data_IF_387647047479
#
_entry.id   IF_387647047479
#
_cell.length_a   1.000
_cell.length_b   1.000
_cell.length_c   1.000
_cell.angle_alpha   90.00
_cell.angle_beta   90.00
_cell.angle_gamma   90.00
#
_symmetry.space_group_name_H-M   'P 1'
#
loop_
_entity.id
_entity.type
_entity.pdbx_description
1 polymer ?
#
# COMPACT_ATOMS: atom_id res chain seq x y z
N UNK A 1 0.88 2.16 -11.34
CA UNK A 1 2.18 1.94 -10.46
C UNK A 1 2.04 1.97 -9.06
N UNK A 2 2.61 1.87 -7.93
CA UNK A 2 2.42 1.71 -6.72
C UNK A 2 3.53 1.47 -6.54
N UNK A 3 3.99 1.84 -4.18
CA UNK A 3 4.82 1.53 -3.39
C UNK A 3 4.06 1.69 -2.23
N UNK A 4 4.28 0.55 -1.51
CA UNK A 4 3.36 0.30 0.16
C UNK A 4 4.93 -0.37 0.75
N UNK A 5 4.69 0.51 2.29
CA UNK A 5 5.32 0.73 3.01
C UNK A 5 4.22 0.14 4.44
N UNK A 6 5.01 -0.61 5.10
CA UNK A 6 4.39 -1.31 6.39
C UNK A 6 6.06 -0.74 7.52
N UNK A 7 5.69 -0.22 8.52
CA UNK A 7 6.72 0.97 9.01
C UNK A 7 6.23 0.51 11.05
N UNK A 8 6.95 0.06 11.80
CA UNK A 8 6.22 0.43 13.38
C UNK A 8 7.50 0.87 13.61
N UNK A 9 7.28 2.24 14.49
CA UNK A 9 8.01 3.05 15.41
C UNK A 9 7.46 2.33 16.96
N UNK A 10 6.76 3.59 17.51
CA UNK A 10 6.24 3.33 18.78
C UNK A 10 4.84 2.50 18.64
N UNK A 11 4.01 3.22 17.37
CA UNK A 11 2.74 3.02 16.64
C UNK A 11 2.94 2.00 15.52
N UNK A 12 2.01 1.63 15.36
CA UNK A 12 2.40 0.40 13.70
C UNK A 12 1.39 1.70 12.32
N UNK A 13 2.19 1.71 11.62
CA UNK A 13 1.61 2.14 10.57
C UNK A 13 2.31 1.60 9.02
N UNK A 14 1.06 2.21 8.28
CA UNK A 14 1.38 1.77 6.85
C UNK A 14 0.31 2.62 6.03
N UNK A 15 0.76 2.56 4.81
CA UNK A 15 0.44 3.55 3.87
C UNK A 15 1.02 2.86 2.06
N UNK A 16 1.30 4.02 1.01
CA UNK A 16 1.44 4.03 0.09
C UNK A 16 1.61 5.00 -0.87
N UNK A 17 1.99 5.10 -2.10
CA UNK A 17 1.56 6.27 -2.93
C UNK A 17 0.83 5.86 -4.44
N UNK A 18 0.08 6.19 -4.64
CA UNK A 18 -1.21 5.77 -5.74
C UNK A 18 -0.36 6.83 -7.51
N UNK A 19 0.35 5.83 -8.05
CA UNK A 19 0.98 6.31 -9.22
C UNK A 19 0.18 5.85 -10.38
N UNK A 20 -0.65 6.51 -10.89
CA UNK A 20 -1.51 6.81 -11.90
C UNK A 20 -1.62 7.28 -12.85
N UNK A 21 -1.68 7.20 -14.28
CA UNK A 21 -1.69 8.48 -15.68
C UNK A 21 -3.09 9.34 -15.00
N UNK A 22 -4.52 8.31 -14.88
CA UNK A 22 -5.90 9.45 -14.79
C UNK A 22 -6.28 9.23 -13.23
N UNK A 23 -7.14 9.63 -12.37
CA UNK A 23 -7.43 9.75 -11.20
C UNK A 23 -8.80 8.83 -11.16
N UNK A 24 -9.34 8.13 -10.64
CA UNK A 24 -10.21 7.00 -10.37
C UNK A 24 -11.84 7.13 -9.76
N UNK A 25 -11.83 8.47 -9.19
CA UNK A 25 -13.09 9.61 -8.54
C UNK A 25 -12.54 9.19 -7.29
N UNK A 26 -11.28 8.83 -6.80
CA UNK A 26 -10.62 8.55 -5.27
C UNK A 26 -11.73 9.46 -4.29
N UNK A 27 -11.58 9.21 -2.85
CA UNK A 27 -12.43 9.68 -1.63
C UNK A 27 -11.63 9.10 -0.48
N UNK A 28 -12.16 9.04 0.71
CA UNK A 28 -11.29 8.59 2.06
C UNK A 28 -12.79 8.16 2.29
N UNK A 29 -13.24 6.75 2.53
CA UNK A 29 -14.55 5.97 2.73
C UNK A 29 -14.13 5.36 4.25
N UNK A 30 -15.37 5.71 5.05
CA UNK A 30 -15.30 4.93 6.14
C UNK A 30 -16.43 4.26 6.28
N UNK A 31 -16.46 3.05 6.59
CA UNK A 31 -17.88 1.84 6.50
C UNK A 31 -17.45 0.90 7.45
N UNK A 32 -19.17 1.57 8.45
CA UNK A 32 -19.16 1.38 9.62
C UNK A 32 -19.57 -0.39 10.19
N UNK A 33 -19.48 -0.93 11.13
CA UNK A 33 -19.68 -2.48 11.48
C UNK A 33 -20.75 -2.95 10.32
N UNK A 34 -21.88 -2.23 10.53
CA UNK A 34 -23.24 -2.86 10.30
C UNK A 34 -23.68 -2.52 8.83
N UNK A 35 -22.49 -1.94 7.62
CA UNK A 35 -22.78 -1.72 6.08
C UNK A 35 -22.85 -3.26 5.87
N UNK A 36 -24.05 -3.76 5.08
CA UNK A 36 -24.01 -4.71 4.57
C UNK A 36 -23.06 -5.08 3.08
N UNK A 37 -22.08 -5.89 2.95
CA UNK A 37 -21.39 -6.07 2.03
C UNK A 37 -21.92 -7.57 1.25
N UNK A 38 -22.29 -8.08 0.30
CA UNK A 38 -23.23 -8.29 -0.68
C UNK A 38 -21.81 -9.02 -2.13
N UNK A 39 -21.22 -10.49 -1.34
CA UNK A 39 -20.33 -10.93 -2.36
C UNK A 39 -21.07 -11.83 -3.31
N UNK A 40 -20.39 -11.74 -4.77
CA UNK A 40 -20.95 -12.54 -5.29
C UNK A 40 -21.42 -14.08 -5.29
N UNK A 41 -20.51 -14.93 -4.44
CA UNK A 41 -20.44 -16.23 -4.28
C UNK A 41 -20.69 -16.73 -2.80
N UNK A 42 -20.40 -15.92 -2.14
CA UNK A 42 -20.37 -16.24 -0.39
C UNK A 42 -21.33 -15.19 0.12
N UNK A 43 -22.48 -15.01 -0.24
CA UNK A 43 -23.59 -14.42 0.34
C UNK A 43 -23.53 -12.80 0.55
N UNK A 44 -24.31 -12.33 1.76
CA UNK A 44 -24.17 -11.00 2.46
C UNK A 44 -23.35 -11.39 3.74
N UNK A 45 -22.72 -10.49 3.98
CA UNK A 45 -21.77 -9.90 5.27
C UNK A 45 -22.30 -8.95 5.91
N UNK A 46 -23.32 -8.65 6.77
CA UNK A 46 -24.39 -7.96 7.56
C UNK A 46 -23.52 -7.19 8.78
N UNK A 47 -22.85 -8.16 9.44
CA UNK A 47 -21.86 -7.55 10.27
C UNK A 47 -20.15 -7.61 9.82
N UNK A 48 -18.96 -6.78 10.38
CA UNK A 48 -18.02 -7.24 10.10
C UNK A 48 -16.78 -5.54 10.83
N UNK A 49 -15.78 -6.00 10.87
CA UNK A 49 -15.16 -4.88 11.50
C UNK A 49 -14.85 -3.57 10.79
N UNK A 50 -15.37 -2.15 11.13
CA UNK A 50 -15.61 -0.86 10.58
C UNK A 50 -14.10 -0.91 9.91
N UNK A 51 -14.10 -0.11 8.56
CA UNK A 51 -12.86 0.19 8.14
C UNK A 51 -12.64 1.52 7.47
N UNK A 52 -11.65 2.18 7.06
CA UNK A 52 -11.99 3.61 6.61
C UNK A 52 -10.23 3.28 5.70
N UNK A 53 -10.10 3.97 4.47
CA UNK A 53 -9.55 3.65 3.61
C UNK A 53 -9.64 4.64 2.28
N UNK A 54 -8.88 4.83 1.19
CA UNK A 54 -8.98 5.10 -0.12
C UNK A 54 -9.87 4.71 -0.98
N UNK A 55 -10.96 4.61 -1.21
CA UNK A 55 -12.03 4.37 -2.25
C UNK A 55 -12.61 4.73 -3.54
N UNK A 56 -13.00 4.30 -4.52
CA UNK A 56 -13.82 4.86 -5.44
C UNK A 56 -15.18 4.63 -4.91
N UNK A 57 -16.36 5.04 -4.89
CA UNK A 57 -17.72 4.76 -4.33
C UNK A 57 -18.68 4.05 -5.72
N UNK A 58 -19.13 2.75 -5.98
CA UNK A 58 -19.74 2.87 -7.31
C UNK A 58 -21.29 1.87 -6.64
N UNK A 59 -21.81 2.32 -7.14
CA UNK A 59 -23.41 2.06 -6.67
C UNK A 59 -23.67 1.87 -4.96
N UNK A 60 -23.08 2.93 -4.63
CA UNK A 60 -22.72 2.79 -3.01
C UNK A 60 -21.83 1.74 -2.51
N UNK A 61 -21.07 0.99 -3.13
CA UNK A 61 -20.36 -0.30 -2.40
C UNK A 61 -18.96 0.97 -2.56
N UNK A 62 -17.86 0.46 -1.56
CA UNK A 62 -16.73 1.12 -1.75
C UNK A 62 -15.19 0.17 -2.35
N UNK A 63 -14.86 0.65 -3.34
CA UNK A 63 -14.22 -0.18 -4.11
C UNK A 63 -12.86 0.40 -3.16
N UNK A 64 -12.65 -0.30 -2.08
CA UNK A 64 -10.68 0.32 -1.89
C UNK A 64 -9.60 -0.12 -2.61
N UNK A 65 -8.87 0.83 -2.58
CA UNK A 65 -7.41 1.33 -3.04
C UNK A 65 -6.59 0.31 -1.99
N UNK A 66 -6.82 0.88 -0.61
CA UNK A 66 -6.03 0.34 0.71
C UNK A 66 -7.20 0.87 1.70
N UNK A 67 -7.23 0.48 2.54
CA UNK A 67 -7.96 0.39 3.97
C UNK A 67 -7.25 -0.06 5.06
N UNK A 68 -7.70 0.38 6.51
CA UNK A 68 -7.44 -0.81 7.80
C UNK A 68 -8.51 -1.04 8.16
N UNK A 69 -8.64 -1.92 9.26
CA UNK A 69 -9.84 -2.14 9.48
C UNK A 69 -9.78 -1.30 11.09
N UNK A 70 -11.02 -1.67 12.05
CA UNK A 70 -10.64 -0.73 13.89
C UNK A 70 -9.66 -2.32 14.29
N UNK A 71 -9.06 -2.56 14.14
CA UNK A 71 -8.36 -3.86 14.78
C UNK A 71 -7.17 -3.61 14.44
N UNK A 72 -6.21 -2.34 13.41
CA UNK A 72 -5.55 -2.65 12.79
C UNK A 72 -4.77 -3.35 12.13
N UNK A 73 -5.66 -4.45 11.08
CA UNK A 73 -4.91 -5.14 10.05
C UNK A 73 -5.13 -3.99 8.87
N UNK A 74 -4.25 -3.63 8.21
CA UNK A 74 -4.14 -3.25 6.98
C UNK A 74 -4.29 -3.71 5.59
N UNK A 75 -4.62 -3.68 4.50
CA UNK A 75 -4.94 -4.12 3.35
C UNK A 75 -4.43 -3.20 2.01
N UNK A 76 -3.71 -3.30 1.35
CA UNK A 76 -3.75 -2.32 -0.64
C UNK A 76 -3.15 -3.27 -1.13
N UNK A 77 -4.06 -3.26 -2.05
CA UNK A 77 -4.31 -3.83 -3.01
C UNK A 77 -3.15 -3.07 -4.66
N UNK A 78 -2.09 -3.71 -5.17
CA UNK A 78 -1.07 -1.96 -6.17
C UNK A 78 -1.08 -3.73 -7.47
N UNK A 79 -0.91 -2.37 -8.72
CA UNK A 79 -0.85 -3.26 -9.90
C UNK A 79 -0.03 -3.97 -10.21
N UNK A 80 -0.35 -5.36 -10.69
CA UNK A 80 0.64 -6.64 -10.95
C UNK A 80 0.27 -7.20 -12.56
N UNK A 81 0.06 -6.39 -13.66
CA UNK A 81 -0.35 -6.71 -14.77
C UNK A 81 0.23 -7.90 -15.37
N UNK A 82 1.40 -8.18 -15.27
CA UNK A 82 2.23 -8.95 -15.78
C UNK A 82 2.20 -10.83 -15.56
N UNK A 83 1.36 -10.57 -14.05
CA UNK A 83 1.63 -11.81 -13.24
C UNK A 83 0.55 -12.37 -12.92
N UNK A 84 -0.86 -11.48 -12.51
CA UNK A 84 -2.13 -11.65 -12.01
C UNK A 84 -2.57 -12.69 -12.95
N UNK A 85 -3.43 -13.65 -12.19
CA UNK A 85 -3.99 -14.80 -13.19
C UNK A 85 -5.63 -14.83 -12.08
N UNK A 86 -6.33 -14.66 -13.22
CA UNK A 86 -7.77 -14.97 -11.77
C UNK A 86 -8.92 -15.99 -13.09
N UNK A 87 -8.96 -17.20 -12.59
CA UNK A 87 -9.49 -18.41 -13.32
C UNK A 87 -11.14 -17.94 -13.08
N UNK A 88 -11.91 -18.12 -14.26
CA UNK A 88 -13.41 -18.21 -14.27
C UNK A 88 -14.03 -19.16 -13.48
N UNK A 89 -13.54 -20.21 -13.50
CA UNK A 89 -14.29 -21.45 -12.56
C UNK A 89 -13.89 -21.42 -11.17
N UNK A 90 -15.29 -21.90 -10.51
CA UNK A 90 -15.03 -21.53 -8.81
C UNK A 90 -14.76 -23.26 -8.15
N UNK A 91 -14.03 -22.81 -7.55
CA UNK A 91 -13.24 -24.15 -6.97
C UNK A 91 -13.64 -23.97 -5.38
N UNK A 92 -14.54 -25.56 -5.66
CA UNK A 92 -15.44 -26.13 -4.60
C UNK A 92 -14.79 -26.44 -3.47
N UNK A 93 -15.26 -26.37 -2.50
CA UNK A 93 -14.59 -26.27 -0.81
C UNK A 93 -14.22 -24.53 -0.52
N UNK A 94 -13.71 -23.93 -1.51
CA UNK A 94 -13.31 -22.85 -1.40
C UNK A 94 -14.23 -21.65 -1.33
N UNK A 95 -13.90 -20.80 -0.64
CA UNK A 95 -14.76 -19.05 -0.56
C UNK A 95 -14.35 -18.64 -2.05
N UNK A 96 -15.43 -18.71 -2.72
CA UNK A 96 -14.98 -17.80 -4.54
C UNK A 96 -15.05 -16.52 -4.37
N UNK A 97 -13.56 -15.83 -4.24
CA UNK A 97 -14.09 -14.06 -3.81
C UNK A 97 -13.56 -13.65 -5.21
N UNK A 98 -13.88 -11.99 -5.50
CA UNK A 98 -13.88 -11.59 -6.50
C UNK A 98 -12.81 -10.54 -5.69
N UNK A 99 -11.41 -9.90 -7.04
CA UNK A 99 -10.18 -9.53 -6.48
C UNK A 99 -11.17 -7.80 -5.96
N UNK A 100 -12.27 -7.18 -6.40
CA UNK A 100 -13.03 -5.98 -5.67
C UNK A 100 -13.11 -6.05 -4.48
N UNK A 101 -13.51 -7.29 -4.46
CA UNK A 101 -14.17 -7.97 -2.98
C UNK A 101 -13.18 -8.22 -1.75
N UNK A 102 -11.93 -8.72 -2.34
CA UNK A 102 -10.91 -9.20 -1.17
C UNK A 102 -10.44 -8.43 -0.22
N UNK A 103 -10.52 -6.98 -0.40
CA UNK A 103 -10.02 -6.15 0.62
C UNK A 103 -11.31 -6.00 1.94
N UNK A 104 -12.52 -5.50 1.52
CA UNK A 104 -13.28 -6.14 2.44
C UNK A 104 -13.41 -7.41 3.00
N UNK A 105 -13.18 -8.48 2.45
CA UNK A 105 -13.31 -10.27 2.76
C UNK A 105 -12.73 -10.24 3.80
N UNK A 106 -10.61 -9.73 4.07
CA UNK A 106 -10.31 -9.71 4.40
C UNK A 106 -10.06 -9.18 5.30
N UNK A 107 -10.37 -7.88 5.47
CA UNK A 107 -10.38 -6.70 6.60
C UNK A 107 -11.63 -7.03 7.24
N UNK A 108 -12.58 -7.14 6.82
CA UNK A 108 -14.13 -7.31 7.54
C UNK A 108 -14.07 -8.60 8.65
N UNK A 109 -13.39 -9.38 8.29
CA UNK A 109 -13.16 -10.92 9.13
C UNK A 109 -12.05 -11.09 9.68
N UNK A 110 -10.57 -10.11 9.66
CA UNK A 110 -10.02 -10.97 10.52
C UNK A 110 -9.07 -9.68 11.30
N UNK A 111 -8.80 -9.83 12.42
CA UNK A 111 -8.29 -9.12 13.31
C UNK A 111 -6.93 -8.56 13.27
N UNK A 112 -6.17 -10.01 12.63
CA UNK A 112 -4.58 -9.93 12.55
C UNK A 112 -3.86 -10.80 11.20
N UNK A 113 -2.82 -10.63 10.91
CA UNK A 113 -2.31 -11.34 9.57
C UNK A 113 -1.80 -12.80 9.35
N UNK A 114 -2.13 -13.22 11.18
CA UNK A 114 -2.21 -14.47 10.83
C UNK A 114 -3.82 -15.35 10.78
N UNK A 115 -5.00 -14.25 10.77
CA UNK A 115 -6.40 -14.98 10.68
C UNK A 115 -6.44 -14.44 9.43
N UNK A 116 -5.89 -13.38 8.64
CA UNK A 116 -5.69 -13.37 7.60
C UNK A 116 -5.47 -14.57 6.61
N UNK A 117 -3.74 -15.60 7.32
CA UNK A 117 -3.42 -16.42 6.35
C UNK A 117 -4.54 -17.91 6.62
N UNK A 118 -4.62 -17.40 7.57
CA UNK A 118 -6.28 -19.20 7.70
C UNK A 118 -7.51 -18.34 7.00
N UNK A 119 -7.51 -17.50 6.51
CA UNK A 119 -8.78 -17.25 5.92
C UNK A 119 -8.65 -17.13 4.12
N UNK A 120 -7.55 -16.82 3.89
CA UNK A 120 -7.16 -17.25 2.51
C UNK A 120 -6.55 -18.16 1.86
N UNK A 121 -5.99 -19.19 2.87
CA UNK A 121 -5.72 -20.79 2.74
C UNK A 121 -7.28 -21.30 1.87
N UNK A 122 -8.46 -20.86 2.33
CA UNK A 122 -9.82 -21.16 1.55
C UNK A 122 -10.23 -20.37 1.42
N UNK A 123 -9.12 -19.57 0.59
CA UNK A 123 -9.90 -18.61 -0.54
C UNK A 123 -9.33 -18.82 -2.09
N UNK A 124 -10.18 -18.59 -2.72
CA UNK A 124 -10.05 -18.64 -3.91
C UNK A 124 -10.35 -17.59 -4.80
N UNK A 125 -9.45 -16.76 -5.59
CA UNK A 125 -9.59 -15.04 -6.20
C UNK A 125 -10.36 -15.84 -7.63
N UNK A 126 -12.05 -15.78 -7.82
CA UNK A 126 -12.53 -15.91 -9.26
C UNK A 126 -12.24 -15.00 -9.69
N UNK A 127 -12.59 -14.74 -11.25
CA UNK A 127 -12.30 -13.84 -12.05
C UNK A 127 -13.96 -13.22 -12.51
N UNK A 128 -14.56 -12.66 -11.33
CA UNK A 128 -15.83 -12.14 -11.95
C UNK A 128 -15.64 -10.52 -11.35
N UNK A 129 -15.39 -9.62 -12.90
CA UNK A 129 -15.66 -8.03 -12.93
C UNK A 129 -16.40 -7.26 -11.94
N UNK A 130 -16.17 -6.12 -11.28
CA UNK A 130 -17.74 -5.17 -10.84
C UNK A 130 -18.56 -5.05 -11.75
N UNK A 131 -18.99 -4.94 -12.96
CA UNK A 131 -19.38 -4.39 -13.74
C UNK A 131 -19.08 -5.19 -15.51
N UNK A 132 -20.18 -4.29 -16.09
CA UNK A 132 -18.84 -4.86 -17.60
C UNK A 132 -17.93 -3.30 -18.12
N UNK A 133 -18.71 -2.29 -17.13
CA UNK A 133 -17.96 -0.70 -17.40
C UNK A 133 -16.70 -0.83 -16.34
N UNK A 134 -16.66 -1.99 -15.25
CA UNK A 134 -15.76 -2.03 -14.56
C UNK A 134 -15.05 -3.33 -14.43
N UNK A 135 -13.70 -3.33 -15.36
CA UNK A 135 -13.20 -4.66 -15.43
C UNK A 135 -12.64 -4.89 -13.83
N UNK A 136 -11.81 -6.08 -14.10
CA UNK A 136 -10.66 -6.21 -13.17
C UNK A 136 -9.53 -5.68 -13.49
N UNK A 137 -8.85 -5.38 -12.54
CA UNK A 137 -7.51 -4.90 -12.45
C UNK A 137 -6.54 -5.40 -11.97
N UNK A 138 -5.66 -6.40 -12.88
CA UNK A 138 -4.40 -6.66 -12.39
C UNK A 138 -4.09 -6.48 -10.97
N UNK A 139 -4.21 -6.98 -9.76
CA UNK A 139 -3.44 -6.85 -8.50
C UNK A 139 -2.93 -8.08 -7.85
N UNK A 140 -1.58 -7.56 -7.28
CA UNK A 140 -1.28 -8.20 -5.76
C UNK A 140 -1.52 -7.41 -4.63
N UNK A 141 -1.18 -8.10 -3.51
CA UNK A 141 -1.95 -7.60 -1.87
C UNK A 141 -0.29 -7.45 -0.98
N UNK A 142 -0.61 -6.31 -0.41
CA UNK A 142 0.15 -6.10 0.49
C UNK A 142 -0.68 -6.31 2.48
N UNK A 143 -0.50 -6.71 2.91
CA UNK A 143 -1.32 -7.22 3.67
C UNK A 143 -0.48 -7.14 5.33
N UNK A 144 -0.63 -6.08 6.26
CA UNK A 144 0.20 -5.97 7.46
C UNK A 144 -0.28 -5.76 8.53
N UNK A 145 -0.09 -5.66 9.79
CA UNK A 145 -0.52 -5.90 11.20
C UNK A 145 0.64 -4.76 11.76
N UNK A 146 0.56 -4.96 13.65
CA UNK A 146 2.04 -4.78 14.55
C UNK A 146 2.69 -4.78 14.56
N UNK A 147 2.61 -6.29 14.10
CA UNK A 147 3.52 -7.85 14.38
C UNK A 147 3.75 -8.53 13.24
N UNK A 148 3.60 -8.04 12.08
CA UNK A 148 4.47 -8.67 10.64
C UNK A 148 3.73 -8.26 9.45
N UNK A 149 3.89 -8.63 8.04
CA UNK A 149 3.63 -8.15 6.72
C UNK A 149 3.79 -9.42 6.23
N UNK A 150 2.57 -9.23 5.44
CA UNK A 150 2.90 -10.69 4.12
C UNK A 150 2.28 -9.85 2.79
N UNK A 151 2.89 -10.75 1.55
CA UNK A 151 2.22 -10.50 0.43
C UNK A 151 1.73 -11.12 -0.36
N UNK A 152 0.42 -11.29 -1.00
CA UNK A 152 -0.68 -12.46 -1.34
C UNK A 152 -0.49 -12.03 -2.80
N UNK A 153 0.08 -13.10 -3.96
CA UNK A 153 -0.25 -12.96 -5.27
C UNK A 153 -0.75 -14.19 -5.84
N UNK A 154 -1.58 -13.74 -6.68
CA UNK A 154 -2.62 -14.88 -7.36
C UNK A 154 -2.15 -14.85 -9.11
N UNK A 155 -1.29 -15.80 -9.44
CA UNK A 155 -0.43 -16.22 -10.53
C UNK A 155 -1.34 -17.20 -11.44
N UNK A 156 -0.71 -17.70 -12.23
CA UNK A 156 -1.42 -19.29 -13.14
C UNK A 156 -0.99 -20.24 -12.08
N UNK A 157 0.28 -20.64 -10.92
CA UNK A 157 0.66 -21.34 -10.40
C UNK A 157 -0.80 -21.58 -8.78
N UNK A 158 -1.36 -20.51 -8.98
CA UNK A 158 -2.46 -20.09 -7.53
C UNK A 158 -2.33 -19.15 -7.07
N UNK A 159 -2.82 -19.02 -5.95
CA UNK A 159 -2.88 -18.17 -4.56
C UNK A 159 -1.86 -18.14 -3.63
N UNK A 160 -1.07 -17.09 -3.61
CA UNK A 160 0.68 -17.77 -2.75
C UNK A 160 0.62 -16.15 -1.82
N UNK A 161 0.74 -16.74 -0.55
CA UNK A 161 1.45 -16.16 0.30
C UNK A 161 2.49 -15.92 0.84
N UNK A 162 3.41 -14.82 0.95
CA UNK A 162 4.65 -14.50 1.50
C UNK A 162 5.53 -13.73 2.61
N UNK A 163 5.85 -14.44 3.36
CA UNK A 163 6.19 -13.36 4.54
C UNK A 163 7.27 -12.09 3.68
N UNK A 164 6.56 -10.96 4.38
CA UNK A 164 7.45 -9.76 4.29
C UNK A 164 7.80 -9.05 5.19
N UNK A 165 9.40 -9.32 5.16
CA UNK A 165 10.16 -9.05 6.59
C UNK A 165 10.69 -7.65 6.09
N UNK A 166 10.23 -7.13 5.09
CA UNK A 166 11.35 -5.75 4.58
C UNK A 166 10.04 -4.77 4.82
N UNK A 167 8.42 -5.54 5.22
CA UNK A 167 7.62 -4.38 5.03
C UNK A 167 7.67 -3.98 3.57
N UNK A 168 7.95 -3.77 2.94
CA UNK A 168 7.64 -3.92 1.39
C UNK A 168 7.02 -3.84 0.19
N UNK A 169 6.42 -3.73 -0.60
CA UNK A 169 5.76 -3.71 -2.06
C UNK A 169 5.82 -3.13 -2.63
N UNK A 170 5.56 -3.18 -4.21
CA UNK A 170 5.50 -2.49 -5.38
C UNK A 170 4.40 -2.94 -6.30
N UNK A 171 5.31 -3.44 -7.49
CA UNK A 171 4.03 -4.02 -8.58
C UNK A 171 5.22 -5.07 -9.23
N UNK A 172 5.36 -5.17 -10.33
CA UNK A 172 5.94 -6.48 -11.09
C UNK A 172 7.69 -6.55 -11.18
N UNK A 173 8.18 -7.29 -11.06
CA UNK A 173 7.90 -8.86 -11.14
C UNK A 173 7.58 -9.25 -9.66
N UNK A 174 6.92 -10.31 -9.45
CA UNK A 174 6.85 -11.71 -8.66
C UNK A 174 7.58 -11.36 -7.15
N UNK A 175 6.99 -11.06 -5.84
CA UNK A 175 7.51 -10.83 -4.97
C UNK A 175 8.95 -11.60 -4.96
N UNK A 176 8.96 -12.70 -4.75
CA UNK A 176 9.93 -13.55 -4.78
C UNK A 176 11.42 -13.08 -5.65
N UNK A 177 10.80 -11.98 -6.60
CA UNK A 177 12.12 -11.71 -7.99
C UNK A 177 12.52 -10.54 -6.77
N UNK A 178 11.64 -10.05 -6.34
CA UNK A 178 11.87 -8.78 -5.66
C UNK A 178 12.88 -8.80 -4.39
N UNK A 179 12.51 -9.75 -3.45
CA UNK A 179 13.35 -10.41 -2.32
C UNK A 179 14.79 -10.61 -2.99
N UNK A 180 15.22 -11.28 -4.28
CA UNK A 180 16.18 -11.93 -4.82
C UNK A 180 16.91 -10.74 -4.61
N UNK A 181 16.36 -9.70 -5.94
CA UNK A 181 16.96 -8.57 -6.25
C UNK A 181 17.68 -7.36 -5.33
N UNK A 182 16.77 -7.46 -3.97
CA UNK A 182 17.46 -6.62 -2.95
C UNK A 182 19.07 -7.16 -2.45
N UNK A 183 19.25 -8.67 -2.44
CA UNK A 183 20.48 -9.12 -2.45
C UNK A 183 21.53 -8.14 -2.56
N UNK A 184 21.34 -7.79 -4.08
CA UNK A 184 22.57 -7.11 -4.83
C UNK A 184 23.23 -5.87 -4.37
N UNK A 185 22.24 -5.74 -2.91
CA UNK A 185 22.25 -4.37 -2.34
C UNK A 185 22.68 -4.09 -0.91
N UNK A 186 23.73 -5.50 -0.66
CA UNK A 186 23.39 -5.63 0.76
C UNK A 186 24.67 -5.19 1.36
N UNK A 187 25.50 -4.19 0.14
CA UNK A 187 26.91 -3.56 0.81
C UNK A 187 26.48 -2.11 1.20
N UNK A 188 25.26 -1.70 1.04
CA UNK A 188 24.67 -0.22 1.04
C UNK A 188 25.05 0.12 3.06
N UNK A 189 25.33 1.30 3.03
CA UNK A 189 25.24 1.41 4.54
C UNK A 189 25.19 2.86 4.54
N UNK A 190 24.18 3.52 5.35
CA UNK A 190 23.69 4.90 6.37
C UNK A 190 25.09 5.77 6.61
N UNK A 191 26.00 5.42 6.98
CA UNK A 191 27.27 5.43 7.19
C UNK A 191 28.69 5.98 5.62
N UNK A 192 29.66 6.73 6.63
CA UNK A 192 30.72 6.49 5.22
C UNK A 192 30.90 5.40 4.92
N UNK A 193 31.62 4.97 3.47
CA UNK A 193 31.88 3.90 2.84
C UNK A 193 33.49 3.65 3.68
N UNK A 194 33.71 2.22 3.65
CA UNK A 194 34.72 1.82 4.06
C UNK A 194 36.13 1.81 2.56
N UNK A 195 37.22 2.33 3.11
CA UNK A 195 38.26 2.57 1.71
C UNK A 195 38.90 0.88 1.30
N UNK A 196 38.35 0.70 0.39
CA UNK A 196 38.63 -1.26 -0.11
C UNK A 196 39.64 -0.82 -0.70
N UNK A 197 40.29 0.36 -1.16
CA UNK A 197 41.60 0.38 -2.26
C UNK A 197 42.38 0.33 -1.44
N UNK A 198 43.29 -1.22 -1.72
CA UNK A 198 44.36 -1.55 -1.00
C UNK A 198 46.00 -1.06 -1.51
N UNK A 199 45.68 -0.01 -2.46
CA UNK A 199 47.16 0.76 -3.38
C UNK A 199 47.40 2.08 -2.53
N UNK A 200 45.59 2.20 -2.15
CA UNK A 200 45.13 3.91 -1.95
C UNK A 200 44.63 4.11 -0.75
N UNK A 201 45.71 4.36 0.84
CA UNK A 201 44.70 4.44 2.05
C UNK A 201 44.26 5.77 2.03
N UNK A 202 45.08 6.88 1.31
CA UNK A 202 44.68 8.19 1.87
C UNK A 202 42.94 8.55 0.94
N UNK A 203 42.34 7.84 0.49
CA UNK A 203 41.34 7.93 -0.29
C UNK A 203 40.09 8.70 0.86
N UNK A 204 39.82 10.38 0.59
CA UNK A 204 38.49 10.20 1.15
C UNK A 204 37.68 10.56 0.69
N UNK A 205 36.07 10.11 1.39
CA UNK A 205 34.76 11.00 0.69
C UNK A 205 34.80 12.34 0.48
N UNK A 206 34.20 12.73 -0.64
CA UNK A 206 34.28 14.20 -0.71
C UNK A 206 33.03 14.66 -0.46
N UNK A 207 32.25 14.14 0.27
CA UNK A 207 31.05 13.96 0.90
C UNK A 207 30.14 13.08 1.91
N UNK A 208 28.96 13.37 2.05
CA UNK A 208 28.44 12.45 2.70
C UNK A 208 27.17 12.05 1.46
N UNK A 209 26.98 10.40 2.62
CA UNK A 209 26.03 9.62 1.45
C UNK A 209 26.52 8.82 0.35
N UNK A 210 28.52 9.10 0.51
CA UNK A 210 28.56 7.83 -0.60
C UNK A 210 28.34 6.56 0.21
N UNK A 211 27.96 6.05 1.24
CA UNK A 211 27.73 4.85 1.48
C UNK A 211 26.44 4.38 1.31
N UNK A 212 25.53 4.72 0.63
CA UNK A 212 24.40 4.39 -0.43
C UNK A 212 24.56 4.78 -1.85
N UNK A 213 26.21 4.80 -2.10
CA UNK A 213 26.26 4.67 -3.84
C UNK A 213 25.90 3.27 -4.26
N UNK A 214 25.23 2.96 -5.35
CA UNK A 214 24.57 2.32 -6.49
C UNK A 214 23.06 1.98 -5.56
N UNK A 215 22.28 2.55 -4.61
CA UNK A 215 21.21 2.77 -4.83
C UNK A 215 20.42 3.77 -5.64
N UNK A 216 19.17 2.73 -6.19
CA UNK A 216 18.65 3.14 -7.75
C UNK A 216 17.77 4.11 -7.64
N UNK A 217 17.84 5.00 -8.62
CA UNK A 217 17.44 6.19 -8.14
C UNK A 217 16.23 6.41 -9.61
N UNK A 218 16.02 5.61 -10.49
CA UNK A 218 14.84 5.73 -11.84
C UNK A 218 13.70 5.16 -10.90
N UNK A 219 12.29 5.16 -11.72
CA UNK A 219 10.74 5.24 -11.16
C UNK A 219 10.09 3.22 -11.53
N UNK A 220 11.41 2.42 -12.16
CA UNK A 220 10.98 1.51 -11.76
C UNK A 220 10.33 0.86 -10.53
N UNK A 221 9.98 -0.27 -10.90
CA UNK A 221 8.81 -1.19 -9.72
C UNK A 221 10.00 -1.56 -8.52
N UNK A 222 10.81 -2.55 -9.67
CA UNK A 222 12.14 -3.06 -8.87
C UNK A 222 13.40 -2.19 -8.38
N UNK A 223 13.61 -0.55 -8.50
CA UNK A 223 14.40 0.58 -8.34
C UNK A 223 13.63 0.88 -6.58
N UNK A 224 12.05 1.49 -7.06
CA UNK A 224 11.35 1.65 -6.37
C UNK A 224 11.29 0.88 -4.81
N UNK A 225 11.46 -0.59 -5.42
CA UNK A 225 11.04 -1.68 -4.34
C UNK A 225 12.42 -1.60 -3.37
N UNK A 226 13.58 -1.78 -4.00
CA UNK A 226 14.76 -1.54 -3.42
C UNK A 226 14.92 -0.19 -2.32
N UNK A 227 14.94 0.75 -3.29
CA UNK A 227 15.00 1.88 -2.43
C UNK A 227 14.07 2.34 -1.23
N UNK A 228 12.61 2.08 -1.34
CA UNK A 228 11.71 1.73 0.03
C UNK A 228 11.96 1.12 0.96
N UNK A 229 12.71 0.23 0.66
CA UNK A 229 13.14 -1.18 1.46
C UNK A 229 14.52 -0.35 2.32
N UNK A 230 15.48 0.27 1.41
CA UNK A 230 16.11 0.58 2.29
C UNK A 230 16.11 1.92 3.09
N UNK A 231 15.31 2.83 2.67
CA UNK A 231 14.99 3.44 3.26
C UNK A 231 14.53 3.20 4.55
N UNK A 232 12.94 2.35 4.95
CA UNK A 232 12.57 2.14 5.46
C UNK A 232 13.13 1.37 7.04
N UNK A 233 14.26 0.57 6.44
CA UNK A 233 14.79 -0.14 7.22
C UNK A 233 15.89 0.78 7.83
N UNK A 234 16.45 1.80 7.42
CA UNK A 234 17.29 2.69 8.05
C UNK A 234 17.27 3.81 8.57
N UNK A 235 15.60 4.00 8.23
CA UNK A 235 15.23 5.28 8.73
C UNK A 235 15.29 5.13 10.53
N UNK A 236 15.13 6.45 10.93
CA UNK A 236 14.74 6.59 12.29
C UNK A 236 14.36 7.97 12.45
N UNK A 237 13.16 7.99 13.68
CA UNK A 237 12.42 9.27 13.83
C UNK A 237 12.42 9.32 15.21
N UNK A 238 11.82 9.88 15.99
CA UNK A 238 10.87 10.17 17.39
C UNK A 238 10.10 9.38 17.53
N UNK A 239 9.66 8.74 18.88
CA UNK A 239 8.71 7.92 18.76
C UNK A 239 7.01 8.42 19.27
N UNK A 240 6.85 9.67 18.42
CA UNK A 240 6.01 10.67 18.70
C UNK A 240 4.82 10.91 17.44
N UNK A 241 3.88 10.54 17.26
CA UNK A 241 2.85 10.82 16.00
C UNK A 241 3.56 11.79 14.54
N UNK A 242 3.94 12.97 15.35
CA UNK A 242 4.39 13.73 14.08
C UNK A 242 5.30 13.35 13.40
N UNK A 243 6.19 13.00 13.96
CA UNK A 243 8.06 12.57 14.17
C UNK A 243 7.53 11.16 12.95
N UNK A 244 6.73 10.24 13.35
CA UNK A 244 6.72 9.09 12.94
C UNK A 244 5.66 9.34 11.65
N UNK A 245 4.40 10.49 11.37
CA UNK A 245 4.27 10.72 9.96
C UNK A 245 4.66 11.15 9.59
N UNK A 246 5.76 12.05 9.53
CA UNK A 246 6.75 13.13 8.86
C UNK A 246 7.61 12.19 7.84
N UNK A 247 8.25 11.47 9.01
CA UNK A 247 8.95 9.97 8.56
C UNK A 247 8.41 9.54 7.42
N UNK A 248 7.33 8.98 7.41
CA UNK A 248 6.77 8.01 6.69
C UNK A 248 6.46 8.77 5.41
N UNK A 249 5.89 9.83 5.42
CA UNK A 249 5.84 10.74 4.30
C UNK A 249 7.08 10.76 3.41
N UNK A 250 8.29 11.08 4.23
CA UNK A 250 9.39 11.18 3.14
C UNK A 250 9.99 9.94 2.46
N UNK A 251 9.56 8.94 3.33
CA UNK A 251 10.56 7.79 2.56
C UNK A 251 9.34 7.45 1.39
N UNK A 252 7.98 7.53 1.50
CA UNK A 252 7.06 7.90 0.26
C UNK A 252 7.68 8.78 -1.00
N UNK A 253 7.94 9.63 -0.58
CA UNK A 253 8.53 10.99 -1.65
C UNK A 253 9.53 10.89 -1.94
N UNK A 254 10.51 9.67 -1.69
CA UNK A 254 11.80 9.49 -2.19
C UNK A 254 11.44 8.10 -3.24
N UNK A 255 10.19 7.65 -3.36
CA UNK A 255 10.23 6.81 -4.69
C UNK A 255 8.47 7.74 -5.31
N UNK A 256 8.37 8.87 -4.73
CA UNK A 256 7.00 9.41 -5.90
C UNK A 256 7.33 10.07 -6.78
N UNK A 257 6.46 10.01 -8.20
CA UNK A 257 6.39 10.16 -9.46
C UNK A 257 6.13 11.32 -9.42
N UNK A 258 7.06 12.16 -10.44
CA UNK A 258 6.80 13.73 -10.78
C UNK A 258 6.46 13.82 -11.84
N UNK A 259 5.00 14.58 -12.23
CA UNK A 259 4.62 14.90 -13.58
C UNK A 259 6.01 15.28 -14.70
N UNK A 260 6.00 14.28 -15.73
CA UNK A 260 7.19 14.62 -16.65
C UNK A 260 8.47 13.83 -16.38
N UNK A 261 8.67 12.78 -15.37
CA UNK A 261 9.53 12.08 -15.20
C UNK A 261 9.53 10.73 -15.88
N UNK A 262 7.64 9.97 -15.66
CA UNK A 262 7.52 8.91 -16.30
C UNK A 262 6.65 9.22 -17.32
N UNK A 263 6.84 8.57 -18.60
CA UNK A 263 5.39 8.89 -19.58
C UNK A 263 5.29 7.42 -20.02
N UNK A 264 4.31 6.86 -20.36
CA UNK A 264 4.05 6.15 -21.28
C UNK A 264 3.89 5.64 -22.51
N UNK A 265 3.66 4.39 -23.13
CA UNK A 265 3.42 4.68 -24.49
C UNK A 265 2.62 5.53 -25.48
N UNK A 266 1.43 5.53 -24.56
CA UNK A 266 0.64 6.46 -24.72
C UNK A 266 0.42 7.72 -24.93
N UNK A 267 1.52 8.46 -24.44
CA UNK A 267 2.24 9.67 -23.83
C UNK A 267 1.44 10.35 -22.98
N UNK A 268 0.80 9.49 -22.03
CA UNK A 268 0.65 9.93 -20.97
C UNK A 268 1.21 10.08 -19.73
N UNK A 269 1.31 11.35 -19.08
CA UNK A 269 2.01 11.34 -17.60
C UNK A 269 1.75 10.25 -16.37
N UNK A 270 2.48 9.47 -15.83
CA UNK A 270 2.59 8.65 -14.65
C UNK A 270 2.80 9.45 -13.52
N UNK A 271 2.04 9.96 -12.37
CA UNK A 271 2.31 10.89 -11.58
C UNK A 271 1.91 10.05 -9.84
N UNK A 272 2.29 10.64 -9.04
CA UNK A 272 1.74 9.69 -7.98
C UNK A 272 0.55 10.76 -7.23
N UNK A 273 -0.45 10.55 -7.39
CA UNK A 273 -1.63 11.13 -7.31
C UNK A 273 -2.13 11.77 -5.87
N UNK A 274 -1.51 10.55 -5.05
CA UNK A 274 -1.67 10.62 -3.37
C UNK A 274 -0.95 9.57 -2.79
N UNK A 275 -0.90 9.89 -1.72
CA UNK A 275 0.13 9.56 -0.69
C UNK A 275 -0.21 9.35 0.21
N UNK A 276 -0.30 8.06 1.10
CA UNK A 276 -1.28 8.14 2.59
C UNK A 276 -0.15 7.36 3.14
N UNK A 277 -0.81 7.83 4.74
CA UNK A 277 -0.44 6.80 6.35
C UNK A 277 -0.89 7.12 6.70
N UNK A 278 -0.98 5.50 7.65
CA UNK A 278 -2.48 5.43 8.48
C UNK A 278 -2.11 4.81 9.68
N UNK A 279 -1.97 5.52 10.90
CA UNK A 279 -1.94 5.15 11.96
C UNK A 279 -2.94 3.65 12.64
N UNK A 280 -2.19 2.78 12.12
CA UNK A 280 -3.11 1.41 12.32
C UNK A 280 -3.64 1.03 13.78
N UNK A 281 -2.82 1.61 14.84
CA UNK A 281 -3.23 1.39 16.17
C UNK A 281 -4.19 2.58 16.52
N UNK A 282 -4.41 3.62 16.00
CA UNK A 282 -5.53 5.17 16.15
C UNK A 282 -6.33 5.05 15.29
N UNK A 283 -6.27 4.13 14.57
CA UNK A 283 -7.48 4.35 13.48
C UNK A 283 -7.04 5.50 12.95
N UNK A 284 -6.13 6.07 12.44
CA UNK A 284 -6.40 7.31 11.68
C UNK A 284 -5.73 7.52 10.63
N UNK A 285 -6.23 7.63 9.72
CA UNK A 285 -5.68 7.72 7.96
C UNK A 285 -5.42 9.20 7.57
N UNK A 286 -4.13 9.59 7.39
CA UNK A 286 -3.36 10.85 6.50
C UNK A 286 -2.94 10.39 5.33
N UNK A 287 -3.50 11.62 4.72
CA UNK A 287 -2.88 11.98 3.19
C UNK A 287 -2.69 13.21 2.88
N UNK A 288 -1.76 13.11 1.98
CA UNK A 288 -1.61 14.42 0.97
C UNK A 288 -1.90 13.90 -0.84
N UNK A 289 -1.51 15.11 -1.49
CA UNK A 289 -2.10 14.98 -2.64
C UNK A 289 -1.31 14.86 -3.72
N UNK A 290 -0.91 14.99 -4.96
CA UNK A 290 0.27 15.64 -5.84
C UNK A 290 0.12 17.03 -5.75
N UNK A 291 -1.24 17.58 -5.73
CA UNK A 291 -1.55 19.08 -5.71
C UNK A 291 -1.33 19.59 -4.44
N UNK A 292 -1.81 18.89 -3.41
CA UNK A 292 -1.59 19.78 -1.98
C UNK A 292 -0.79 18.85 -1.18
N UNK A 293 0.72 19.68 -0.42
CA UNK A 293 0.83 19.28 -0.13
C UNK A 293 0.89 19.24 1.82
N UNK A 294 0.21 19.83 1.87
CA UNK A 294 -0.41 19.47 3.61
C UNK A 294 -1.24 18.17 3.61
N UNK A 295 -1.19 17.35 5.35
CA UNK A 295 -0.90 16.61 5.47
C UNK A 295 -2.94 16.64 5.79
N UNK A 296 -3.30 16.03 5.74
CA UNK A 296 -4.79 15.61 6.01
C UNK A 296 -5.31 14.02 6.77
N UNK A 297 -5.89 14.47 7.83
CA UNK A 297 -6.26 13.27 8.47
C UNK A 297 -7.88 13.34 8.82
N UNK A 298 -7.88 11.43 8.81
CA UNK A 298 -9.47 11.23 9.66
C UNK A 298 -9.03 10.13 10.22
N UNK A 299 -10.02 10.57 11.35
CA UNK A 299 -10.03 9.15 12.77
C UNK A 299 -10.86 8.37 12.47
N UNK A 300 -10.98 7.64 12.58
CA UNK A 300 -12.78 6.58 12.27
C UNK A 300 -13.23 6.10 13.55
N UNK A 301 -12.37 6.54 14.52
CA UNK A 301 -13.16 6.74 16.32
C UNK A 301 -13.90 7.93 16.63
N UNK A 302 -14.22 8.99 15.40
CA UNK A 302 -14.56 9.77 15.77
C UNK A 302 -16.24 9.68 14.84
N UNK A 303 -16.55 8.76 14.17
CA UNK A 303 -17.27 8.54 13.42
C UNK A 303 -18.76 7.52 14.16
N UNK A 304 -19.51 6.95 13.49
CA UNK A 304 -20.55 6.08 14.26
C UNK A 304 -20.08 4.62 13.97
N UNK A 305 -19.83 4.15 14.15
CA UNK A 305 -18.88 2.77 14.84
C UNK A 305 -20.02 1.70 13.79
N UNK A 306 -21.13 2.12 14.71
CA UNK A 306 -22.32 0.85 14.33
C UNK A 306 -23.78 1.54 13.28
N UNK A 307 -23.11 2.35 12.70
CA UNK A 307 -23.91 2.73 11.60
C UNK A 307 -24.13 1.83 10.53
N UNK A 308 -24.96 2.04 9.87
CA UNK A 308 -25.29 1.36 8.43
C UNK A 308 -25.01 1.93 6.69
N UNK A 309 -24.37 2.94 6.84
CA UNK A 309 -24.20 4.19 5.98
C UNK A 309 -22.60 4.25 5.69
N UNK A 310 -21.93 3.90 5.10
CA UNK A 310 -20.57 4.63 4.36
C UNK A 310 -21.01 6.06 4.97
N UNK A 311 -19.46 7.13 5.26
CA UNK A 311 -19.44 8.47 4.78
C UNK A 311 -18.44 8.62 4.29
N UNK A 312 -18.26 10.00 3.31
CA UNK A 312 -17.25 9.92 2.41
C UNK A 312 -16.67 11.33 2.54
N UNK A 313 -15.49 11.03 2.53
CA UNK A 313 -14.79 12.53 2.73
C UNK A 313 -13.77 12.56 1.30
N UNK A 314 -14.29 13.98 0.56
CA UNK A 314 -13.69 14.29 -0.68
C UNK A 314 -12.08 14.35 -0.20
N UNK A 315 -11.19 13.92 -1.18
CA UNK A 315 -9.89 14.92 -1.37
C UNK A 315 -9.69 16.64 -1.42
N UNK A 316 -8.95 16.68 -0.83
CA UNK A 316 -8.70 18.47 -0.90
C UNK A 316 -6.95 18.32 -1.80
N UNK A 317 -7.64 18.67 -2.79
CA UNK A 317 -6.76 18.58 -4.02
C UNK A 317 -6.14 20.19 -4.29
N UNK A 318 -6.28 21.15 -3.58
CA UNK A 318 -5.93 22.55 -3.76
C UNK A 318 -4.95 22.31 -2.74
N UNK A 319 -3.88 23.06 -3.10
CA UNK A 319 -2.59 23.63 -2.15
C UNK A 319 -3.54 24.32 -0.95
N UNK A 320 -3.14 24.13 0.60
CA UNK A 320 -3.27 24.24 1.35
C UNK A 320 -2.11 25.35 1.78
N UNK A 321 -2.15 26.79 1.85
CA UNK A 321 -1.15 27.54 2.29
C UNK A 321 -1.03 28.35 3.60
N UNK A 322 -1.07 27.77 5.00
CA UNK A 322 -1.11 28.67 6.17
C UNK A 322 0.40 29.87 6.22
N UNK A 323 -0.36 31.13 5.48
CA UNK A 323 0.15 32.69 5.56
C UNK A 323 0.48 32.87 7.26
N UNK A 324 1.43 33.46 7.65
CA UNK A 324 2.08 33.89 8.63
C UNK A 324 2.17 34.85 9.00
N UNK A 325 1.18 35.78 7.79
CA UNK A 325 1.09 37.31 7.90
C UNK A 325 -0.46 37.36 7.29
#
# INVERSE_FOLDING_TARGET
MCTSIAMKTKDFYFGRTMDLTEGFQECVVFTPRNYAFQFRKEGMLHRHYAMLGMASVIKGIPLYAEAVNEKGLCMAGLNFPDSAYYPTEEKEGSANISPFELVYWVLGKCASVEEAKELLAATHLIGIPFSEEVPLTPLHWHIADRETSIVLESSKSGLEVFENSVGVLTNNPSFPFQMTNICQYQNLTPGPPENCFKRISTLQSFGQGLGSFGLPGDFSPASRFVKASYLSMNSVCEEDEQSSISQFFHMLDSVAMVRGSVITPEKCYEITRYSCCINADKGIYYYKTYSNSQLTGINMNRENMNGCQCRRFPLRNSQQVAWMN
#
